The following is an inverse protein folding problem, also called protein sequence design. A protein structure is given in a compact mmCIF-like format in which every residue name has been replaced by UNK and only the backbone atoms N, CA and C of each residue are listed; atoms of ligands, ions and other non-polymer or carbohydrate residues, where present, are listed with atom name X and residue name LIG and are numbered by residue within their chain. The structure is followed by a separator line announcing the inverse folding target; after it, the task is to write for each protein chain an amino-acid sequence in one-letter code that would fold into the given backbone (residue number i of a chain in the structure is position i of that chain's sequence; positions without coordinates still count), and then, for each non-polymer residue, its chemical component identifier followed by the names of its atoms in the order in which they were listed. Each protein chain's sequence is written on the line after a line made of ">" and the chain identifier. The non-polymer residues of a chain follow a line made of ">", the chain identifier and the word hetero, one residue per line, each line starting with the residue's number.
data_IF_322943482265
#
_entry.id   IF_322943482265
#
_cell.length_a   1.000
_cell.length_b   1.000
_cell.length_c   1.000
_cell.angle_alpha   90.00
_cell.angle_beta   90.00
_cell.angle_gamma   90.00
#
_symmetry.space_group_name_H-M   'P 1'
#
loop_
_entity.id
_entity.type
_entity.pdbx_description
1 polymer ?
#
# COMPACT_ATOMS: atom_id res chain seq x y z
N UNK A 1 9.51 0.78 -1.04
CA UNK A 1 8.74 0.33 -0.02
C UNK A 1 7.93 1.65 0.68
N UNK A 2 8.99 1.91 1.40
CA UNK A 2 9.13 2.76 2.53
C UNK A 2 8.16 3.91 2.01
N UNK A 3 8.64 4.81 0.73
CA UNK A 3 7.38 5.87 0.10
C UNK A 3 6.16 5.63 0.07
N UNK A 4 5.59 4.20 -0.17
CA UNK A 4 4.17 4.10 -0.35
C UNK A 4 3.57 3.44 1.04
N UNK A 5 4.54 2.93 1.53
CA UNK A 5 4.08 2.86 3.02
C UNK A 5 3.54 3.97 3.80
N UNK A 6 4.38 5.47 3.69
CA UNK A 6 4.59 6.42 4.49
C UNK A 6 2.78 7.10 3.83
N UNK A 7 2.81 7.06 2.43
CA UNK A 7 1.80 7.82 1.67
C UNK A 7 0.46 7.24 2.44
N UNK A 8 0.52 5.54 1.90
CA UNK A 8 -0.60 5.16 2.88
C UNK A 8 -1.21 4.85 4.08
N UNK A 9 -0.02 5.29 5.44
CA UNK A 9 -0.55 5.90 6.59
C UNK A 9 -1.17 7.21 6.74
N UNK A 10 -0.38 8.06 6.09
CA UNK A 10 -0.79 9.59 6.13
C UNK A 10 -1.86 9.51 5.27
N UNK A 11 -2.70 8.79 4.34
CA UNK A 11 -3.97 8.79 4.10
C UNK A 11 -5.05 8.07 5.10
N UNK A 12 -4.89 7.10 6.05
CA UNK A 12 -5.26 6.73 7.40
C UNK A 12 -5.50 5.20 6.74
N UNK A 13 -4.64 4.52 6.64
CA UNK A 13 -4.24 3.13 5.98
C UNK A 13 -2.95 3.05 7.20
N UNK A 14 -3.76 1.49 7.73
CA UNK A 14 -3.17 0.92 8.56
C UNK A 14 -2.72 -0.48 7.97
N UNK A 15 -1.14 -0.77 8.42
CA UNK A 15 -0.75 -1.62 8.18
C UNK A 15 -0.70 -3.14 9.08
N UNK A 16 -1.68 -3.76 8.09
CA UNK A 16 -2.45 -4.94 9.21
C UNK A 16 -1.49 -6.44 9.01
N UNK A 17 -0.95 -6.86 7.95
CA UNK A 17 -0.12 -7.95 8.02
C UNK A 17 1.09 -7.48 7.72
N UNK A 18 2.45 -7.96 8.14
CA UNK A 18 3.89 -7.72 7.87
C UNK A 18 4.27 -9.31 7.51
N UNK A 19 3.51 -10.28 7.77
CA UNK A 19 3.79 -11.57 7.27
C UNK A 19 4.92 -11.98 5.95
N UNK A 20 5.81 -11.95 6.15
CA UNK A 20 6.35 -12.68 4.34
C UNK A 20 6.68 -11.74 3.37
N UNK A 21 6.91 -11.92 2.30
CA UNK A 21 7.24 -10.69 0.92
C UNK A 21 6.17 -9.06 1.09
N UNK A 22 5.32 -9.85 1.37
CA UNK A 22 4.37 -8.72 0.95
C UNK A 22 3.53 -8.24 2.69
N UNK A 23 3.31 -6.80 2.40
CA UNK A 23 2.41 -6.18 3.62
C UNK A 23 1.16 -5.88 2.47
N UNK A 24 0.17 -5.89 3.67
CA UNK A 24 -1.14 -5.80 3.17
C UNK A 24 -1.65 -4.31 4.16
N UNK A 25 -2.02 -3.49 3.60
CA UNK A 25 -2.69 -2.00 4.28
C UNK A 25 -4.44 -2.22 3.89
N UNK A 26 -4.67 -1.63 5.05
CA UNK A 26 -6.42 -1.54 5.66
C UNK A 26 -6.73 -0.28 5.88
N UNK A 27 -7.78 0.55 5.19
CA UNK A 27 -8.66 1.36 5.65
C UNK A 27 -9.63 1.24 6.00
N UNK A 28 -10.77 1.92 6.64
CA UNK A 28 -11.96 1.56 6.52
C UNK A 28 -12.85 1.99 5.30
N UNK A 29 -13.93 0.89 5.08
CA UNK A 29 -14.58 1.73 3.94
C UNK A 29 -13.85 1.34 2.71
N UNK A 30 -12.82 0.84 2.48
CA UNK A 30 -11.60 1.06 1.34
C UNK A 30 -11.05 -0.32 1.14
N UNK A 31 -10.82 -0.81 -0.49
CA UNK A 31 -9.93 -1.99 -0.50
C UNK A 31 -8.77 -2.26 -0.06
N UNK A 32 -8.52 -3.63 0.11
CA UNK A 32 -7.42 -4.05 0.94
C UNK A 32 -6.23 -3.61 0.03
N UNK A 33 -4.66 -3.05 0.39
CA UNK A 33 -3.93 -2.94 -1.11
C UNK A 33 -2.75 -3.56 -0.15
N UNK A 34 -1.79 -4.72 -1.26
CA UNK A 34 -1.42 -5.74 -0.81
C UNK A 34 0.14 -5.17 -1.70
N UNK A 35 0.96 -5.00 -1.23
CA UNK A 35 2.54 -4.18 -1.66
C UNK A 35 4.00 -5.23 -1.32
N UNK A 36 4.71 -5.81 -2.03
CA UNK A 36 5.47 -6.41 -1.70
C UNK A 36 6.99 -5.64 -1.31
N UNK A 37 7.37 -5.81 0.24
CA UNK A 37 8.33 -4.96 0.85
C UNK A 37 9.81 -5.19 -0.39
N UNK A 38 10.28 -6.36 -0.75
CA UNK A 38 11.33 -6.44 -2.05
C UNK A 38 11.57 -5.57 -2.80
N UNK A 39 12.44 -4.87 -3.04
CA UNK A 39 13.27 -3.99 -4.14
C UNK A 39 13.20 -5.18 -5.22
N UNK A 40 13.17 -4.42 -6.74
CA UNK A 40 12.57 -2.84 -7.14
C UNK A 40 11.20 -3.63 -6.87
N UNK A 41 10.62 -2.14 -6.53
CA UNK A 41 8.79 -2.51 -6.95
C UNK A 41 8.65 -1.96 -8.24
N UNK A 42 7.94 -2.77 -8.57
CA UNK A 42 7.20 -2.62 -10.21
C UNK A 42 6.38 -1.37 -9.63
N UNK A 43 6.16 -0.80 -11.16
CA UNK A 43 5.59 0.78 -11.09
C UNK A 43 3.71 0.67 -11.19
N UNK A 44 3.24 -0.62 -11.12
CA UNK A 44 2.12 -0.88 -10.96
C UNK A 44 1.51 -1.55 -9.06
N UNK A 45 2.72 -1.48 -8.57
CA UNK A 45 2.34 -1.08 -7.33
C UNK A 45 2.06 0.63 -7.08
N UNK A 46 2.90 0.99 -7.38
CA UNK A 46 2.80 2.71 -7.31
C UNK A 46 1.58 3.51 -7.65
N UNK A 47 1.21 3.02 -9.23
CA UNK A 47 -0.15 3.30 -9.71
C UNK A 47 -1.60 2.52 -8.72
N UNK A 48 -1.38 1.57 -8.42
CA UNK A 48 -2.32 1.00 -7.76
C UNK A 48 -2.41 1.90 -6.27
N UNK A 49 -1.41 1.84 -5.51
CA UNK A 49 -1.41 3.28 -3.90
C UNK A 49 -2.44 4.29 -4.61
N UNK A 50 -1.48 5.34 -5.83
CA UNK A 50 -1.95 6.53 -6.41
C UNK A 50 -3.74 6.25 -6.47
N UNK A 51 -4.34 5.27 -7.45
CA UNK A 51 -5.55 5.16 -7.79
C UNK A 51 -6.47 4.96 -6.21
N UNK A 52 -6.02 4.24 -4.90
CA UNK A 52 -6.24 3.69 -4.18
C UNK A 52 -6.67 5.05 -3.18
N UNK A 53 -5.80 6.34 -3.44
CA UNK A 53 -6.10 7.27 -2.98
C UNK A 53 -6.40 8.66 -3.35
N UNK A 54 -6.71 8.49 -4.65
CA UNK A 54 -7.06 9.51 -5.47
C UNK A 54 -8.31 9.42 -6.32
N UNK A 55 -8.18 8.59 -6.23
CA UNK A 55 -9.75 7.85 -6.81
C UNK A 55 -9.73 7.55 -8.11
N UNK A 56 -8.59 7.96 -9.09
CA UNK A 56 -8.33 7.98 -9.95
C UNK A 56 -8.17 6.56 -10.95
#
# INVERSE_FOLDING_TARGET
>A
FETLKILLESEGYECFNKGGSHYQFRKEECDLITIPFKRPIKAIYVKMVLKAITGE
#
